data_IF_537853992107
#
_entry.id   IF_537853992107
#
_cell.length_a   1.000
_cell.length_b   1.000
_cell.length_c   1.000
_cell.angle_alpha   90.00
_cell.angle_beta   90.00
_cell.angle_gamma   90.00
#
_symmetry.space_group_name_H-M   'P 1'
#
loop_
_entity.id
_entity.type
_entity.pdbx_description
1 polymer ?
#
# COMPACT_ATOMS: atom_id res chain seq x y z
N UNK A 1 -31.56 -18.34 22.74
CA UNK A 1 -30.79 -17.99 21.98
C UNK A 1 -29.25 -18.71 22.79
N UNK A 2 -28.64 -19.19 22.10
CA UNK A 2 -27.02 -20.18 22.30
C UNK A 2 -25.92 -19.27 22.50
N UNK A 3 -25.74 -19.10 23.53
CA UNK A 3 -23.79 -18.68 23.47
C UNK A 3 -23.20 -18.62 22.32
N UNK A 4 -22.79 -19.83 21.77
CA UNK A 4 -22.05 -19.77 20.80
C UNK A 4 -22.73 -19.12 18.91
N UNK A 5 -23.37 -18.27 19.20
CA UNK A 5 -23.82 -18.07 18.09
C UNK A 5 -24.22 -16.45 18.64
N UNK A 6 -24.05 -15.67 18.91
CA UNK A 6 -23.33 -14.66 18.91
C UNK A 6 -21.78 -14.51 19.07
N UNK A 7 -20.95 -15.16 19.65
CA UNK A 7 -19.58 -15.42 19.45
C UNK A 7 -19.58 -15.26 17.97
N UNK A 8 -20.09 -15.96 16.78
CA UNK A 8 -19.86 -15.80 15.42
C UNK A 8 -20.23 -14.49 14.81
N UNK A 9 -21.10 -14.10 15.36
CA UNK A 9 -21.67 -12.49 14.85
C UNK A 9 -20.19 -11.33 15.41
N UNK A 10 -20.14 -11.75 16.16
CA UNK A 10 -18.64 -10.55 16.91
C UNK A 10 -17.50 -10.95 16.15
N UNK A 11 -17.38 -12.25 15.55
CA UNK A 11 -16.65 -12.38 14.61
C UNK A 11 -16.45 -12.05 13.54
N UNK A 12 -17.49 -11.53 12.94
CA UNK A 12 -18.00 -11.44 11.46
C UNK A 12 -17.31 -9.80 10.81
N UNK A 13 -17.28 -9.01 11.65
CA UNK A 13 -17.15 -7.73 11.20
C UNK A 13 -16.14 -6.85 11.93
N UNK A 14 -15.47 -5.95 11.31
CA UNK A 14 -14.34 -5.60 11.81
C UNK A 14 -13.37 -4.87 11.13
N UNK A 15 -12.34 -3.59 11.76
CA UNK A 15 -11.34 -3.52 10.88
C UNK A 15 -9.86 -3.96 11.57
N UNK A 16 -8.90 -4.71 11.02
CA UNK A 16 -7.87 -4.64 11.66
C UNK A 16 -6.79 -4.86 10.47
N UNK A 17 -5.72 -3.99 11.04
CA UNK A 17 -4.19 -4.07 10.64
C UNK A 17 -3.32 -5.41 10.80
N UNK A 18 -2.40 -5.88 9.47
CA UNK A 18 -1.41 -6.51 10.20
C UNK A 18 0.15 -6.27 9.76
N UNK A 19 0.96 -6.64 11.12
CA UNK A 19 2.09 -6.23 11.43
C UNK A 19 3.00 -6.97 10.39
N UNK A 20 2.64 -7.32 8.90
CA UNK A 20 3.43 -7.79 8.38
C UNK A 20 3.97 -7.14 7.13
N UNK A 21 3.79 -6.13 7.10
CA UNK A 21 4.69 -5.37 6.15
C UNK A 21 6.04 -4.82 6.73
N UNK A 22 7.01 -4.13 5.13
CA UNK A 22 8.49 -3.84 5.52
C UNK A 22 8.12 -2.48 5.91
N UNK A 23 6.86 -2.02 6.69
CA UNK A 23 6.97 -0.64 7.47
C UNK A 23 6.28 -0.50 8.82
N UNK A 24 5.88 -2.10 9.24
CA UNK A 24 5.18 -2.55 10.43
C UNK A 24 3.93 -2.98 9.98
N UNK A 25 2.82 -1.72 9.79
CA UNK A 25 1.57 -2.33 9.62
C UNK A 25 0.54 -2.14 8.41
N UNK A 26 0.03 -2.73 7.93
CA UNK A 26 -1.10 -2.93 7.22
C UNK A 26 -2.24 -3.16 6.77
N UNK A 27 -3.37 -2.42 6.52
CA UNK A 27 -4.35 -2.83 6.06
C UNK A 27 -4.48 -3.46 4.69
N UNK A 28 -5.44 -4.52 4.60
CA UNK A 28 -5.35 -5.26 3.28
C UNK A 28 -6.55 -5.58 2.90
N UNK A 29 -7.29 -6.08 2.07
CA UNK A 29 -8.54 -6.42 1.47
C UNK A 29 -8.51 -8.06 0.63
N UNK A 30 -9.04 -8.58 -0.01
CA UNK A 30 -8.87 -10.01 -0.61
C UNK A 30 -8.94 -9.42 -2.32
N UNK A 31 -7.90 -9.80 -2.48
CA UNK A 31 -7.45 -8.71 -3.96
C UNK A 31 -8.76 -9.70 -4.97
N UNK A 32 -9.04 -10.55 -4.96
CA UNK A 32 -10.08 -11.43 -5.77
C UNK A 32 -11.40 -10.10 -6.20
N UNK A 33 -11.61 -9.48 -4.92
CA UNK A 33 -12.45 -8.32 -4.97
C UNK A 33 -12.29 -7.01 -5.13
N UNK A 34 -10.57 -6.45 -5.00
CA UNK A 34 -10.44 -5.16 -4.85
C UNK A 34 -9.27 -5.08 -5.92
N UNK A 35 -8.52 -5.99 -6.62
CA UNK A 35 -7.67 -5.99 -7.94
C UNK A 35 -8.38 -5.24 -8.70
N UNK A 36 -9.12 -4.45 -9.16
CA UNK A 36 -10.23 -4.47 -10.18
C UNK A 36 -9.20 -4.25 -11.77
N UNK A 37 -7.81 -3.86 -11.57
CA UNK A 37 -7.27 -3.25 -12.77
C UNK A 37 -6.20 -4.08 -12.28
N UNK A 38 -5.95 -5.31 -11.61
CA UNK A 38 -4.94 -6.41 -12.02
C UNK A 38 -4.72 -6.80 -13.46
N UNK A 39 -3.51 -6.47 -13.54
CA UNK A 39 -2.53 -7.57 -15.00
C UNK A 39 -2.46 -8.79 -14.38
N UNK A 40 -2.58 -9.60 -16.17
CA UNK A 40 -2.44 -11.06 -15.73
C UNK A 40 -0.88 -11.49 -15.13
N UNK A 41 -0.08 -10.71 -15.48
CA UNK A 41 1.26 -10.42 -14.85
C UNK A 41 1.47 -10.35 -13.87
N UNK A 42 0.65 -9.05 -12.97
CA UNK A 42 0.43 -9.35 -11.15
C UNK A 42 -0.18 -10.30 -10.87
N UNK A 43 -1.32 -10.53 -11.31
CA UNK A 43 -2.05 -11.51 -10.43
C UNK A 43 -0.96 -13.06 -10.49
N UNK A 44 -0.20 -13.14 -11.82
CA UNK A 44 0.68 -14.06 -11.87
C UNK A 44 1.81 -13.93 -10.40
N UNK A 45 2.65 -13.34 -10.58
CA UNK A 45 3.31 -13.05 -9.59
C UNK A 45 3.14 -12.37 -8.28
N UNK A 46 1.73 -12.23 -7.57
CA UNK A 46 1.71 -11.47 -6.81
C UNK A 46 2.02 -12.44 -5.53
N UNK A 47 2.31 -11.58 -4.93
CA UNK A 47 2.72 -12.11 -3.28
C UNK A 47 1.66 -12.72 -2.55
N UNK A 48 0.63 -12.28 -2.67
CA UNK A 48 -0.63 -12.89 -2.17
C UNK A 48 -1.17 -14.35 -2.66
N UNK A 49 -0.12 -15.30 -3.30
CA UNK A 49 -0.08 -16.08 -4.12
C UNK A 49 0.88 -17.24 -2.63
N UNK A 50 1.82 -16.72 -2.25
CA UNK A 50 2.22 -17.28 -0.73
C UNK A 50 1.67 -18.28 0.30
N UNK A 51 2.46 -18.86 0.51
CA UNK A 51 1.44 -19.63 1.83
C UNK A 51 1.40 -18.98 3.10
N UNK A 52 2.11 -17.75 3.26
CA UNK A 52 1.78 -16.71 4.22
C UNK A 52 0.35 -16.18 4.04
N UNK A 53 -0.11 -16.15 2.50
CA UNK A 53 -1.84 -15.42 2.55
C UNK A 53 -2.51 -16.40 2.12
N UNK A 54 -2.39 -17.87 2.36
CA UNK A 54 -3.38 -18.44 1.27
C UNK A 54 -3.95 -19.57 2.63
N UNK A 55 -3.16 -19.59 3.91
CA UNK A 55 -4.64 -20.00 5.79
C UNK A 55 -5.44 -19.39 5.48
N UNK A 56 -6.23 -20.15 5.89
CA UNK A 56 -7.80 -19.90 6.17
C UNK A 56 -8.17 -18.59 7.11
N UNK A 57 -7.16 -18.71 8.35
CA UNK A 57 -7.12 -17.58 8.98
C UNK A 57 -7.11 -16.30 8.09
N UNK A 58 -5.82 -15.87 7.77
CA UNK A 58 -5.36 -15.36 6.96
C UNK A 58 -6.33 -14.45 5.73
N UNK A 59 -7.15 -15.26 5.07
CA UNK A 59 -8.45 -15.14 3.94
C UNK A 59 -9.64 -14.31 5.00
N UNK A 60 -9.85 -15.26 5.87
CA UNK A 60 -10.71 -14.28 6.92
C UNK A 60 -10.50 -13.00 7.17
N UNK A 61 -9.51 -12.62 8.03
CA UNK A 61 -8.92 -11.35 7.98
C UNK A 61 -9.23 -10.36 7.25
N UNK A 62 -8.65 -10.85 5.55
CA UNK A 62 -9.03 -10.07 5.26
C UNK A 62 -10.24 -9.66 4.18
N UNK A 63 -11.29 -10.73 4.57
CA UNK A 63 -12.55 -10.97 4.27
C UNK A 63 -13.44 -10.35 5.10
N UNK A 64 -13.00 -10.25 5.99
CA UNK A 64 -13.50 -9.26 7.12
C UNK A 64 -13.63 -7.84 6.97
N UNK A 65 -12.44 -7.46 7.02
CA UNK A 65 -11.55 -6.06 6.30
C UNK A 65 -13.13 -5.71 5.34
N UNK A 66 -12.84 -6.35 4.24
CA UNK A 66 -13.55 -5.90 3.36
C UNK A 66 -15.35 -6.20 3.33
N UNK A 67 -15.66 -7.07 4.01
CA UNK A 67 -17.12 -7.00 5.05
C UNK A 67 -17.49 -5.91 5.19
N UNK A 68 -16.79 -5.54 6.48
CA UNK A 68 -17.12 -4.09 7.03
C UNK A 68 -17.30 -3.07 6.62
N UNK A 69 -15.81 -2.90 4.81
CA UNK A 69 -16.04 -1.98 4.55
C UNK A 69 -17.58 -1.46 3.87
N UNK A 70 -17.78 -2.08 3.21
CA UNK A 70 -19.10 -2.13 2.31
C UNK A 70 -20.04 -1.68 3.36
N UNK A 71 -20.51 -2.58 4.74
CA UNK A 71 -21.00 -2.19 5.50
C UNK A 71 -21.09 -0.81 5.84
N UNK A 72 -20.14 -0.44 6.15
CA UNK A 72 -19.70 1.09 6.76
C UNK A 72 -20.48 2.06 5.47
N UNK A 73 -19.73 1.51 4.44
CA UNK A 73 -20.28 2.24 3.02
C UNK A 73 -21.35 2.46 2.46
N UNK A 74 -22.32 1.65 2.92
CA UNK A 74 -23.33 1.09 2.79
C UNK A 74 -24.67 2.14 3.92
N UNK A 75 -24.44 1.61 5.00
CA UNK A 75 -25.02 2.58 6.48
C UNK A 75 -24.44 3.92 6.52
N UNK A 76 -22.68 4.57 6.27
CA UNK A 76 -22.59 5.84 5.94
C UNK A 76 -21.94 6.43 5.46
N UNK A 77 -21.81 5.82 4.10
CA UNK A 77 -20.77 5.89 3.57
C UNK A 77 -19.19 6.24 4.26
N UNK A 78 -18.24 7.49 3.47
CA UNK A 78 -17.17 7.81 3.16
C UNK A 78 -16.78 8.17 4.91
N UNK A 79 -18.03 8.51 5.16
CA UNK A 79 -17.80 9.88 6.59
C UNK A 79 -17.54 8.73 7.63
N UNK A 80 -18.47 7.86 8.05
CA UNK A 80 -18.49 6.39 8.66
C UNK A 80 -17.30 5.81 8.38
N UNK A 81 -16.87 5.00 7.33
CA UNK A 81 -15.67 4.58 7.25
C UNK A 81 -14.75 5.00 7.57
N UNK A 82 -14.42 6.13 7.37
CA UNK A 82 -13.01 7.05 8.04
C UNK A 82 -12.90 7.36 9.35
N UNK A 83 -14.07 7.58 10.31
CA UNK A 83 -14.17 7.64 11.69
C UNK A 83 -13.49 5.78 12.44
N UNK A 84 -13.69 5.20 11.63
CA UNK A 84 -13.27 3.58 11.89
C UNK A 84 -12.23 3.36 11.24
N UNK A 85 -11.52 4.08 10.17
CA UNK A 85 -9.84 3.85 9.91
C UNK A 85 -9.29 4.76 10.23
N UNK A 86 -9.78 6.18 10.96
CA UNK A 86 -9.37 6.95 12.21
C UNK A 86 -8.65 6.17 12.86
N UNK A 87 -10.07 5.41 14.16
CA UNK A 87 -9.96 4.63 15.46
C UNK A 87 -8.94 3.69 14.57
N UNK A 88 -8.72 3.07 14.03
CA UNK A 88 -7.38 1.84 13.48
C UNK A 88 -6.42 2.28 13.72
N UNK A 89 -5.67 3.15 12.90
CA UNK A 89 -4.81 4.27 12.98
C UNK A 89 -4.29 4.31 14.36
N UNK A 90 -5.05 4.87 15.08
CA UNK A 90 -4.69 5.34 16.76
C UNK A 90 -4.53 4.07 17.33
N UNK A 91 -4.39 2.90 16.79
CA UNK A 91 -4.46 1.62 17.42
C UNK A 91 -2.57 1.25 17.43
N UNK A 92 -2.09 1.88 16.41
CA UNK A 92 -0.58 1.89 15.87
C UNK A 92 0.27 3.02 16.24
N UNK A 93 0.10 3.90 16.73
CA UNK A 93 0.65 5.22 17.17
C UNK A 93 2.03 4.26 17.68
N UNK A 94 3.43 4.96 17.39
CA UNK A 94 4.25 4.09 18.58
C UNK A 94 5.07 5.08 19.94
N UNK A 95 5.27 4.51 20.53
CA UNK A 95 5.27 4.61 22.26
C UNK A 95 5.26 5.93 22.43
N UNK A 96 6.24 6.83 21.64
CA UNK A 96 6.60 8.41 22.06
C UNK A 96 5.91 9.12 21.25
N UNK A 97 4.31 8.77 20.40
CA UNK A 97 3.69 9.81 20.07
C UNK A 97 3.20 10.90 20.13
N UNK A 98 2.69 10.49 21.77
CA UNK A 98 1.90 11.61 22.52
C UNK A 98 3.20 13.18 22.84
N UNK A 99 4.69 12.12 23.26
CA UNK A 99 5.40 13.63 23.21
C UNK A 99 6.15 14.28 22.27
N UNK A 100 6.11 13.75 20.88
CA UNK A 100 5.92 14.35 19.59
C UNK A 100 4.95 14.93 18.89
N UNK A 101 3.72 14.80 19.11
CA UNK A 101 2.54 15.37 18.82
C UNK A 101 2.41 16.87 19.93
N UNK A 102 2.85 16.77 21.11
CA UNK A 102 2.68 17.79 21.51
C UNK A 102 4.12 18.67 21.65
N UNK A 103 4.77 18.33 21.77
CA UNK A 103 6.17 18.96 21.08
C UNK A 103 6.29 19.78 19.67
N UNK A 104 6.02 19.17 18.72
CA UNK A 104 5.60 19.48 17.46
C UNK A 104 6.92 18.56 16.73
N UNK A 105 7.14 17.55 17.27
CA UNK A 105 8.94 16.90 17.30
C UNK A 105 8.05 15.33 15.86
N UNK A 106 8.87 14.90 15.51
CA UNK A 106 8.95 13.30 14.42
C UNK A 106 9.14 12.46 16.04
N UNK A 107 7.87 11.14 15.80
CA UNK A 107 8.49 10.04 16.37
C UNK A 107 9.67 9.44 16.29
N UNK A 108 10.55 8.80 16.88
CA UNK A 108 11.79 7.97 16.96
C UNK A 108 11.68 7.13 16.38
N UNK A 109 10.16 6.03 15.82
CA UNK A 109 9.84 5.23 15.12
C UNK A 109 8.89 6.01 14.25
N UNK A 110 9.00 6.15 12.98
CA UNK A 110 7.97 6.34 12.71
C UNK A 110 6.68 5.96 12.29
N UNK A 111 5.79 6.79 12.27
CA UNK A 111 4.66 6.39 12.58
C UNK A 111 3.81 6.62 11.06
N UNK A 112 3.47 5.41 10.53
CA UNK A 112 3.27 4.41 9.09
C UNK A 112 2.42 3.20 9.30
N UNK A 113 1.69 3.72 8.18
CA UNK A 113 0.47 2.54 8.01
C UNK A 113 0.75 2.70 6.19
N UNK A 114 1.09 1.23 5.27
CA UNK A 114 0.92 0.89 4.79
C UNK A 114 -0.65 0.68 3.97
N UNK A 115 -1.47 1.32 3.35
CA UNK A 115 -2.63 1.00 2.82
C UNK A 115 -2.44 -0.42 1.91
N UNK A 116 -2.71 -1.34 1.78
CA UNK A 116 -2.53 -2.73 1.02
C UNK A 116 -1.31 -3.22 1.19
N UNK A 117 -1.42 -3.83 1.97
CA UNK A 117 -0.23 -5.05 1.93
C UNK A 117 -0.29 -6.54 1.23
N UNK A 118 -2.33 -6.19 0.52
CA UNK A 118 -2.91 -7.32 -0.10
C UNK A 118 -4.06 -6.43 -0.53
N UNK A 119 -4.71 -6.68 -1.66
CA UNK A 119 -5.63 -6.13 -2.23
C UNK A 119 -5.19 -4.47 -3.18
N UNK A 120 -6.78 -3.74 -3.53
CA UNK A 120 -6.35 -2.68 -4.43
C UNK A 120 -7.67 -1.66 -3.73
N UNK A 121 -7.75 -0.57 -4.39
CA UNK A 121 -8.42 -0.01 -4.23
C UNK A 121 -9.79 0.02 -5.42
N UNK A 122 -10.77 0.08 -4.98
CA UNK A 122 -11.99 -0.56 -5.86
C UNK A 122 -13.27 0.45 -6.14
N UNK A 123 -13.34 1.48 -5.35
CA UNK A 123 -14.02 2.56 -5.36
C UNK A 123 -14.11 3.81 -4.66
N UNK A 124 -14.73 4.60 -5.40
CA UNK A 124 -14.19 6.09 -5.00
C UNK A 124 -14.89 6.39 -3.60
N UNK A 125 -15.60 6.10 -3.41
CA UNK A 125 -16.32 6.02 -1.81
C UNK A 125 -15.43 5.50 -0.59
N UNK A 126 -14.83 4.51 -0.67
CA UNK A 126 -13.63 3.95 -0.52
C UNK A 126 -12.34 5.00 -0.08
N UNK A 127 -12.00 5.17 -1.24
CA UNK A 127 -10.64 6.18 -1.61
C UNK A 127 -11.06 7.74 -0.32
N UNK A 128 -12.24 8.40 -0.93
CA UNK A 128 -13.01 9.34 -0.13
C UNK A 128 -12.67 8.93 1.52
N UNK A 129 -12.76 7.95 1.73
CA UNK A 129 -12.88 7.62 3.53
C UNK A 129 -11.59 7.57 4.00
N UNK A 130 -10.10 6.81 3.02
CA UNK A 130 -9.16 7.68 3.49
C UNK A 130 -8.57 8.76 3.36
N UNK A 131 -8.70 9.37 2.30
CA UNK A 131 -9.05 11.03 2.48
C UNK A 131 -9.33 11.68 3.67
N UNK A 132 -10.59 11.18 4.04
CA UNK A 132 -10.57 11.92 5.50
C UNK A 132 -9.69 11.16 6.32
N UNK A 133 -9.33 10.27 6.84
CA UNK A 133 -8.62 9.48 7.51
C UNK A 133 -7.19 10.28 7.81
N UNK A 134 -6.61 9.99 6.43
CA UNK A 134 -5.39 11.25 6.21
C UNK A 134 -4.88 12.26 6.49
N UNK A 135 -6.25 13.23 6.18
CA UNK A 135 -6.31 14.61 6.71
C UNK A 135 -6.54 14.42 8.27
N UNK A 136 -7.71 13.91 9.09
CA UNK A 136 -7.30 13.96 10.14
C UNK A 136 -6.09 13.38 10.93
N UNK A 137 -5.12 12.39 10.55
CA UNK A 137 -4.47 11.85 11.02
C UNK A 137 -2.89 12.70 10.26
N UNK A 138 -2.43 13.30 10.13
CA UNK A 138 -1.07 14.30 9.34
C UNK A 138 0.30 13.76 10.44
N UNK A 139 0.28 13.42 11.68
CA UNK A 139 1.49 12.86 11.71
C UNK A 139 1.46 11.31 11.35
N UNK A 140 0.64 10.36 10.74
CA UNK A 140 0.39 9.24 10.17
C UNK A 140 1.28 9.09 8.84
N UNK A 141 2.43 8.63 8.12
CA UNK A 141 2.47 8.54 7.43
C UNK A 141 2.08 7.17 6.26
N UNK A 142 0.88 7.63 5.45
CA UNK A 142 0.27 6.95 4.57
C UNK A 142 0.88 6.89 3.57
N UNK A 143 1.58 5.26 2.40
CA UNK A 143 1.68 5.23 1.80
C UNK A 143 0.63 3.74 0.65
N UNK A 144 1.11 3.37 -0.05
CA UNK A 144 0.51 2.88 -1.13
C UNK A 144 0.62 2.92 -2.75
N UNK A 145 0.86 1.21 -3.29
CA UNK A 145 0.89 1.01 -4.53
C UNK A 145 -0.73 0.53 -5.24
N UNK A 146 -0.74 1.42 -6.15
CA UNK A 146 -2.05 1.00 -6.99
C UNK A 146 -1.99 0.99 -8.43
N UNK A 147 -2.88 0.06 -9.05
CA UNK A 147 -2.93 0.05 -10.65
C UNK A 147 -4.08 0.36 -10.79
N UNK A 148 -5.05 1.33 -10.07
CA UNK A 148 -6.37 1.25 -10.15
C UNK A 148 -6.41 2.55 -10.74
N UNK A 149 -5.74 2.70 -11.79
CA UNK A 149 -5.77 4.15 -12.11
C UNK A 149 -6.72 4.71 -13.97
N UNK A 150 -6.97 3.23 -14.55
CA UNK A 150 -7.79 3.39 -15.46
C UNK A 150 -9.24 4.13 -15.65
N UNK A 151 -9.49 3.85 -14.61
CA UNK A 151 -11.28 4.42 -14.48
C UNK A 151 -10.94 6.11 -13.75
N UNK A 152 -10.93 6.79 -14.75
CA UNK A 152 -11.55 8.40 -14.54
C UNK A 152 -11.71 8.54 -12.68
N UNK A 153 -12.74 8.24 -12.36
CA UNK A 153 -13.52 9.29 -11.07
C UNK A 153 -12.50 8.49 -9.58
N UNK A 154 -12.08 6.96 -10.26
CA UNK A 154 -11.66 6.55 -9.18
C UNK A 154 -9.87 6.74 -9.33
N UNK A 155 -9.03 7.30 -10.21
CA UNK A 155 -7.58 7.67 -10.43
C UNK A 155 -7.84 9.14 -10.14
N UNK A 156 -8.91 10.08 -10.43
CA UNK A 156 -9.58 11.44 -9.56
C UNK A 156 -9.21 11.70 -8.43
N UNK A 157 -10.20 10.60 -7.35
CA UNK A 157 -9.92 10.49 -6.25
C UNK A 157 -9.08 9.76 -5.44
N UNK A 158 -8.49 8.91 -6.30
CA UNK A 158 -7.06 8.62 -5.90
C UNK A 158 -5.65 9.52 -5.78
N UNK A 159 -5.82 10.70 -6.40
CA UNK A 159 -4.94 11.74 -7.17
C UNK A 159 -5.08 12.86 -5.90
N UNK A 160 -6.27 13.29 -5.19
CA UNK A 160 -6.83 13.70 -4.48
C UNK A 160 -6.10 12.97 -2.75
N UNK A 161 -6.08 11.77 -2.83
CA UNK A 161 -5.56 11.27 -1.32
C UNK A 161 -3.83 11.75 -1.37
N UNK A 162 -3.50 11.19 -2.50
CA UNK A 162 -2.20 10.78 -3.08
C UNK A 162 -1.29 12.58 -2.85
N UNK A 163 -1.95 13.25 -3.00
CA UNK A 163 -1.81 14.95 -3.32
C UNK A 163 -1.48 15.46 -1.65
N UNK A 164 -1.81 14.59 -1.11
CA UNK A 164 -1.46 14.89 0.48
C UNK A 164 -0.02 14.56 1.12
N UNK A 165 0.28 15.62 2.24
CA UNK A 165 1.69 15.92 2.30
C UNK A 165 1.65 14.49 3.47
N UNK A 166 1.04 13.74 3.70
CA UNK A 166 1.60 12.91 4.89
C UNK A 166 1.03 10.75 4.05
N UNK A 167 0.83 11.60 2.95
CA UNK A 167 0.91 9.92 1.90
C UNK A 167 1.08 9.96 0.82
N UNK A 168 1.72 8.97 0.61
CA UNK A 168 2.48 8.72 -0.87
C UNK A 168 2.12 7.44 -1.55
N UNK A 169 1.72 7.98 -2.53
CA UNK A 169 1.00 7.00 -3.63
C UNK A 169 2.03 6.53 -4.91
N UNK A 170 1.99 5.67 -5.02
CA UNK A 170 3.13 4.49 -6.02
C UNK A 170 2.02 4.15 -7.29
N UNK A 171 2.27 4.44 -8.79
CA UNK A 171 1.90 3.76 -9.85
C UNK A 171 2.23 2.57 -9.46
N UNK A 172 1.60 1.44 -9.63
CA UNK A 172 2.34 0.33 -9.88
C UNK A 172 2.25 -0.19 -11.67
N UNK A 173 3.57 -0.73 -12.15
CA UNK A 173 3.39 -0.72 -13.62
C UNK A 173 4.47 -1.67 -14.01
N UNK A 174 3.59 -2.38 -14.64
CA UNK A 174 4.33 -3.53 -15.57
C UNK A 174 4.19 -3.62 -16.84
N UNK A 175 4.79 -4.22 -18.00
CA UNK A 175 4.68 -4.30 -19.19
C UNK A 175 3.42 -4.20 -19.73
N UNK A 176 2.13 -4.64 -19.07
CA UNK A 176 0.90 -5.05 -19.90
C UNK A 176 -0.10 -3.33 -19.47
N UNK A 177 0.21 -2.67 -18.35
CA UNK A 177 0.09 -1.74 -18.02
C UNK A 177 0.61 -0.14 -18.28
N UNK A 178 1.92 -0.37 -18.34
CA UNK A 178 2.81 0.55 -18.74
C UNK A 178 2.70 2.27 -19.23
N UNK A 179 2.10 2.27 -20.77
CA UNK A 179 1.65 3.39 -21.34
C UNK A 179 0.76 4.32 -20.23
N UNK A 180 -0.40 3.26 -19.71
CA UNK A 180 -1.44 3.58 -19.44
C UNK A 180 -0.38 4.31 -17.76
N UNK A 181 -0.10 3.83 -16.75
CA UNK A 181 0.50 3.99 -16.27
C UNK A 181 1.83 5.80 -16.50
N UNK A 182 2.34 5.60 -17.56
CA UNK A 182 3.06 6.36 -17.73
C UNK A 182 1.86 7.65 -18.04
N UNK A 183 1.35 7.57 -18.72
CA UNK A 183 -0.24 8.60 -18.78
C UNK A 183 -0.72 9.02 -17.81
N UNK A 184 -1.11 8.26 -16.82
CA UNK A 184 -1.67 8.85 -15.30
C UNK A 184 -0.61 9.53 -14.47
N UNK A 185 0.59 9.18 -14.29
CA UNK A 185 1.78 10.21 -14.24
C UNK A 185 1.95 11.15 -14.37
N UNK A 186 1.81 11.56 -15.82
CA UNK A 186 2.10 12.64 -16.71
C UNK A 186 0.89 13.53 -16.12
N UNK A 187 -0.44 12.88 -16.00
CA UNK A 187 -1.73 13.82 -15.71
C UNK A 187 -1.65 14.67 -14.78
N UNK A 188 -0.82 13.89 -13.84
CA UNK A 188 -0.74 14.88 -12.61
C UNK A 188 0.53 15.32 -11.90
N UNK A 189 1.81 15.82 -12.73
CA UNK A 189 3.24 16.33 -11.86
C UNK A 189 3.52 16.72 -10.34
N UNK A 190 4.30 15.93 -10.00
CA UNK A 190 4.46 15.76 -8.34
C UNK A 190 3.75 15.46 -7.65
N UNK A 191 2.32 14.52 -7.69
CA UNK A 191 1.92 13.72 -6.82
C UNK A 191 2.54 12.50 -7.20
N UNK A 192 1.81 11.55 -7.69
CA UNK A 192 2.27 10.12 -8.31
C UNK A 192 4.06 9.79 -8.37
N UNK A 193 4.46 9.38 -8.08
CA UNK A 193 5.64 7.97 -8.64
C UNK A 193 5.62 7.12 -9.08
N UNK A 194 6.26 6.20 -9.65
CA UNK A 194 6.23 5.05 -10.21
C UNK A 194 6.88 3.87 -9.93
N UNK A 195 6.07 2.35 -9.99
CA UNK A 195 6.83 1.46 -9.10
C UNK A 195 6.17 0.32 -9.84
N UNK A 196 8.07 -0.01 -10.64
CA UNK A 196 8.07 -0.65 -11.84
C UNK A 196 8.15 -2.24 -11.31
N UNK A 197 7.13 -3.25 -11.50
CA UNK A 197 7.11 -4.89 -11.37
C UNK A 197 8.23 -5.13 -12.15
N UNK A 198 9.52 -5.92 -12.07
CA UNK A 198 10.74 -6.39 -13.13
C UNK A 198 10.51 -7.51 -12.89
N UNK A 199 9.73 -8.16 -13.87
CA UNK A 199 9.76 -9.79 -14.24
C UNK A 199 10.94 -10.16 -14.48
N UNK A 200 11.73 -9.85 -15.33
CA UNK A 200 12.76 -10.67 -16.01
C UNK A 200 13.53 -8.71 -16.56
N UNK A 201 15.04 -8.98 -16.68
CA UNK A 201 15.62 -8.00 -16.89
C UNK A 201 15.77 -7.43 -18.24
N UNK A 202 15.32 -8.21 -18.84
CA UNK A 202 15.52 -7.33 -20.29
C UNK A 202 14.55 -6.28 -20.24
N UNK A 203 12.77 -6.47 -20.10
CA UNK A 203 12.04 -5.75 -19.85
C UNK A 203 12.70 -4.63 -19.36
N UNK A 204 12.70 -4.37 -18.02
CA UNK A 204 13.36 -3.21 -17.56
C UNK A 204 14.31 -2.53 -18.29
N UNK A 205 15.01 -2.97 -18.78
CA UNK A 205 16.44 -2.31 -19.59
C UNK A 205 15.51 -1.79 -21.44
N UNK A 206 14.54 -2.66 -21.63
CA UNK A 206 14.14 -1.94 -22.59
C UNK A 206 13.16 -0.45 -22.31
N UNK A 207 11.81 -0.47 -21.43
CA UNK A 207 11.46 0.59 -21.15
C UNK A 207 12.16 1.73 -20.12
N UNK A 208 13.70 1.33 -19.79
CA UNK A 208 14.20 2.19 -19.17
C UNK A 208 14.50 4.03 -19.52
N UNK A 209 14.77 3.87 -20.86
CA UNK A 209 14.94 4.85 -21.39
C UNK A 209 13.66 5.82 -21.28
N UNK A 210 12.49 5.68 -21.60
CA UNK A 210 10.88 6.18 -21.74
C UNK A 210 10.93 6.49 -20.45
N UNK A 211 11.13 5.43 -19.03
CA UNK A 211 10.89 5.90 -17.99
C UNK A 211 11.83 7.11 -17.42
N UNK A 212 12.87 7.18 -17.68
CA UNK A 212 14.25 7.90 -17.36
C UNK A 212 13.44 9.06 -17.74
N UNK A 213 13.25 9.18 -19.01
CA UNK A 213 13.06 10.56 -19.68
C UNK A 213 11.74 11.30 -18.85
N UNK A 214 10.65 10.16 -18.88
CA UNK A 214 9.32 10.84 -18.13
C UNK A 214 9.45 10.77 -16.66
N UNK A 215 10.08 10.05 -15.93
CA UNK A 215 10.28 10.33 -14.62
C UNK A 215 11.73 11.07 -13.43
N UNK A 216 11.01 11.96 -12.85
CA UNK A 216 11.98 12.92 -12.49
C UNK A 216 12.89 11.86 -11.68
N UNK A 217 13.83 12.44 -11.16
CA UNK A 217 14.80 12.02 -10.48
C UNK A 217 14.24 11.52 -9.00
N UNK A 218 14.48 10.33 -8.58
CA UNK A 218 13.78 9.61 -7.20
C UNK A 218 12.26 9.45 -7.01
N UNK A 219 11.64 9.30 -8.67
CA UNK A 219 10.55 9.21 -8.91
C UNK A 219 9.97 7.21 -9.33
N UNK A 220 11.00 6.88 -9.70
CA UNK A 220 11.09 5.68 -10.19
C UNK A 220 11.56 4.64 -8.99
N UNK A 221 10.87 3.71 -8.57
CA UNK A 221 11.53 2.45 -7.84
C UNK A 221 11.36 0.78 -9.23
N UNK A 222 12.18 0.48 -9.12
CA UNK A 222 12.05 -1.16 -9.41
C UNK A 222 11.81 -2.11 -7.80
N UNK A 223 10.76 -3.09 -8.28
CA UNK A 223 10.82 -4.23 -7.61
C UNK A 223 10.84 -5.39 -9.01
N UNK A 224 11.97 -5.99 -8.24
CA UNK A 224 11.82 -7.50 -9.03
C UNK A 224 11.55 -8.38 -8.28
N UNK A 225 10.55 -9.42 -9.08
CA UNK A 225 10.06 -10.31 -8.56
C UNK A 225 11.27 -11.53 -7.56
N UNK A 226 10.58 -11.72 -6.47
CA UNK A 226 11.18 -12.22 -5.25
C UNK A 226 10.25 -13.10 -4.60
N UNK A 227 9.61 -14.16 -5.19
CA UNK A 227 8.39 -14.95 -5.01
C UNK A 227 8.73 -16.26 -5.46
N UNK A 228 8.27 -17.57 -4.48
CA UNK A 228 8.51 -18.63 -4.23
C UNK A 228 9.89 -19.56 -4.73
N UNK A 229 10.52 -18.89 -4.56
CA UNK A 229 12.32 -19.59 -5.42
C UNK A 229 12.65 -18.61 -6.68
N UNK A 230 11.91 -17.77 -7.35
CA UNK A 230 12.07 -16.95 -8.28
C UNK A 230 12.58 -16.02 -7.88
N UNK A 231 13.92 -15.58 -8.01
CA UNK A 231 14.88 -14.25 -8.01
C UNK A 231 15.36 -13.86 -9.66
N UNK A 232 14.93 -12.81 -9.62
CA UNK A 232 14.74 -11.76 -10.85
C UNK A 232 16.12 -10.77 -10.35
N UNK A 233 16.91 -10.71 -10.71
CA UNK A 233 18.50 -10.05 -10.37
C UNK A 233 18.11 -8.43 -10.79
N UNK A 234 17.85 -7.33 -9.81
CA UNK A 234 17.68 -5.98 -9.55
C UNK A 234 18.80 -5.40 -11.15
N UNK A 235 17.90 -4.68 -11.82
CA UNK A 235 18.80 -3.92 -12.82
C UNK A 235 18.76 -2.70 -12.06
N UNK A 236 20.11 -1.99 -12.22
CA UNK A 236 20.87 -0.80 -11.47
C UNK A 236 21.16 -0.19 -12.51
N UNK A 237 20.55 1.22 -12.91
CA UNK A 237 20.85 2.40 -14.06
C UNK A 237 20.71 3.68 -12.83
N UNK A 238 21.40 4.72 -13.87
CA UNK A 238 21.15 5.81 -13.17
C UNK A 238 19.68 6.19 -13.24
N UNK A 239 19.33 7.02 -12.36
CA UNK A 239 17.44 7.72 -12.37
C UNK A 239 16.69 6.04 -11.74
N UNK A 240 17.32 5.17 -11.48
CA UNK A 240 16.23 3.58 -11.20
C UNK A 240 16.56 3.60 -9.80
N UNK A 241 15.88 3.87 -8.72
CA UNK A 241 16.42 2.97 -7.36
C UNK A 241 15.74 1.54 -7.44
N UNK A 242 16.85 0.85 -6.64
CA UNK A 242 16.59 0.00 -6.74
C UNK A 242 16.66 -0.44 -4.81
N UNK A 243 15.14 -1.11 -4.89
CA UNK A 243 14.80 -1.12 -3.06
C UNK A 243 16.05 -1.80 -2.68
N UNK A 244 16.75 -1.31 -1.47
CA UNK A 244 17.75 -2.02 -0.65
C UNK A 244 17.20 -2.58 0.10
N UNK A 245 16.14 -3.12 0.49
CA UNK A 245 15.87 -4.58 1.33
C UNK A 245 15.61 -5.60 0.38
N UNK A 246 15.33 -5.42 -1.38
CA UNK A 246 15.43 -6.47 -2.78
C UNK A 246 16.78 -6.44 -2.69
N UNK A 247 18.07 -5.71 -2.57
CA UNK A 247 19.33 -6.44 -2.42
C UNK A 247 19.95 -6.93 -1.51
N UNK A 248 19.41 -7.26 -0.25
CA UNK A 248 19.55 -7.62 1.17
C UNK A 248 20.40 -6.55 1.93
N UNK A 249 20.37 -5.38 1.61
CA UNK A 249 20.84 -4.24 2.41
C UNK A 249 20.00 -3.85 3.84
N UNK A 250 18.93 -4.24 3.72
CA UNK A 250 17.91 -3.69 4.80
C UNK A 250 17.26 -4.77 4.94
N UNK A 251 17.67 -6.15 5.83
CA UNK A 251 17.34 -7.34 6.34
C UNK A 251 15.72 -6.93 7.18
N UNK A 252 14.69 -8.13 6.85
CA UNK A 252 13.48 -7.73 8.06
C UNK A 252 14.18 -8.69 9.27
N UNK A 253 14.60 -8.01 10.64
CA UNK A 253 14.79 -8.27 11.70
C UNK A 253 13.34 -8.44 12.81
N UNK A 254 13.62 -9.89 13.61
CA UNK A 254 12.22 -9.92 14.74
C UNK A 254 12.49 -9.39 15.77
N UNK A 255 13.14 -8.00 15.83
CA UNK A 255 13.69 -7.16 16.99
C UNK A 255 12.57 -5.99 16.54
N UNK A 256 11.81 -5.47 17.79
CA UNK A 256 10.76 -4.43 17.92
C UNK A 256 11.12 -3.18 18.45
N UNK A 257 12.49 -3.04 18.54
CA UNK A 257 13.46 -2.17 18.98
C UNK A 257 13.95 -1.33 17.89
N UNK A 258 13.66 -2.21 16.52
CA UNK A 258 14.62 -1.98 15.21
C UNK A 258 13.70 -1.20 14.47
N UNK A 259 14.62 -0.60 13.78
CA UNK A 259 13.44 -0.07 12.66
C UNK A 259 13.36 -0.82 11.54
N UNK A 260 12.10 -1.52 10.85
CA UNK A 260 11.98 -2.17 9.68
C UNK A 260 12.92 -1.31 8.52
N UNK A 261 13.04 -2.29 7.81
CA UNK A 261 13.69 -2.10 6.40
C UNK A 261 13.34 -0.32 5.79
N UNK A 262 11.80 -0.33 5.50
CA UNK A 262 11.26 0.58 5.05
C UNK A 262 11.18 2.12 5.68
N UNK A 263 11.05 1.16 6.95
CA UNK A 263 11.16 2.61 8.13
C UNK A 263 12.74 3.50 7.88
N UNK A 264 13.79 2.44 8.02
CA UNK A 264 14.87 2.60 7.97
C UNK A 264 15.23 3.58 6.21
N UNK A 265 14.67 3.05 5.54
CA UNK A 265 14.99 3.60 4.13
C UNK A 265 14.48 4.61 3.65
N UNK A 266 13.07 4.94 3.86
CA UNK A 266 12.39 6.21 4.00
C UNK A 266 11.98 6.20 2.85
N UNK A 267 12.48 5.84 1.45
CA UNK A 267 12.01 6.08 -0.55
C UNK A 267 10.98 5.86 -0.19
N UNK A 268 10.04 4.75 0.04
CA UNK A 268 8.82 4.78 -0.09
C UNK A 268 7.20 5.79 0.00
N UNK A 269 7.67 6.42 1.54
CA UNK A 269 7.11 7.08 2.78
C UNK A 269 7.51 8.47 2.14
N UNK A 270 6.18 8.89 2.53
CA UNK A 270 5.98 10.36 2.33
C UNK A 270 7.31 11.33 3.17
#
# INVERSE_FOLDING_TARGET
MKKGQQKDQESRYGLELTNNSKTSWAFSMPRDKTCVMATSICKKVCYGNGIRYQSAGQKAKRERNFKTVELLLDRGGPKLLAQNLIALIDQVRPSDWLCASVMGEKTKTPFTVRIHDLGDFHEVAYVKAWLIAAKERPLCKLWFYTRSFLEPELFEALTELAALPNCQGWLSIDTENFEAGLLAYAQEPGVWKLALLQQERTQVEELLPDLIETAMTKELVSFPVHHGGRHVEPVVAPGLYTCPAVVGIYKLESNASKLRPCQACSFCLP
#
